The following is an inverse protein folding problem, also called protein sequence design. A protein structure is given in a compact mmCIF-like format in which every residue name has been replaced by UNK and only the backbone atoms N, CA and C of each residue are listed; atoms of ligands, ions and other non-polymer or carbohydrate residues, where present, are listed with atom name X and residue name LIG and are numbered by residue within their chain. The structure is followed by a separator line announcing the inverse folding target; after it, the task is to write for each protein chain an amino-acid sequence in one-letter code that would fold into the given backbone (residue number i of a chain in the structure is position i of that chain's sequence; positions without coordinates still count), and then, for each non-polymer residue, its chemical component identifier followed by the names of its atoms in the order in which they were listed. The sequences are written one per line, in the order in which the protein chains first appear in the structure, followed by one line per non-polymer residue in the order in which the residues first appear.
data_IF_257781928113
#
_entry.id   IF_257781928113
#
_cell.length_a   1.000
_cell.length_b   1.000
_cell.length_c   1.000
_cell.angle_alpha   90.00
_cell.angle_beta   90.00
_cell.angle_gamma   90.00
#
_symmetry.space_group_name_H-M   'P 1'
#
loop_
_entity.id
_entity.type
_entity.pdbx_description
1 polymer ?
#
# COMPACT_ATOMS: atom_id res chain seq x y z
N UNK A 1 -11.72 -1.17 -13.45
CA UNK A 1 -10.49 -1.48 -13.67
C UNK A 1 -9.97 -0.71 -12.29
N UNK A 2 -10.94 0.22 -11.81
CA UNK A 2 -10.39 0.75 -10.58
C UNK A 2 -10.23 -0.19 -9.36
N UNK A 3 -11.18 -1.45 -9.28
CA UNK A 3 -10.51 -2.55 -8.01
C UNK A 3 -9.34 -3.19 -8.33
N UNK A 4 -8.86 -3.54 -9.80
CA UNK A 4 -7.60 -3.83 -9.39
C UNK A 4 -6.52 -3.05 -9.79
N UNK A 5 -6.71 -1.48 -10.20
CA UNK A 5 -5.49 -0.94 -9.12
C UNK A 5 -5.25 -0.42 -7.69
N UNK A 6 -6.82 -0.52 -7.01
CA UNK A 6 -6.86 -0.74 -5.85
C UNK A 6 -6.03 -1.71 -5.22
N UNK A 7 -6.44 -2.91 -5.52
CA UNK A 7 -5.84 -3.96 -5.26
C UNK A 7 -4.37 -4.19 -5.21
N UNK A 8 -3.82 -3.62 -6.16
CA UNK A 8 -2.50 -3.40 -6.14
C UNK A 8 -1.48 -2.34 -5.52
N UNK A 9 -2.60 -1.30 -5.64
CA UNK A 9 -1.86 -0.65 -4.35
C UNK A 9 -1.90 -0.71 -2.87
N UNK A 10 -3.18 -1.98 -2.45
CA UNK A 10 -2.72 -2.38 -1.06
C UNK A 10 -2.01 -3.56 -0.92
N UNK A 11 -1.57 -4.87 -2.17
CA UNK A 11 -0.40 -5.32 -1.86
C UNK A 11 1.11 -4.54 -2.21
N UNK A 12 1.31 -3.22 -2.64
CA UNK A 12 2.13 -2.47 -2.51
C UNK A 12 2.52 -2.02 -0.97
N UNK A 13 1.36 -1.28 -0.50
CA UNK A 13 1.06 -1.00 1.27
C UNK A 13 1.58 -2.08 2.27
N UNK A 14 1.21 -3.02 1.72
CA UNK A 14 1.44 -4.51 2.32
C UNK A 14 2.86 -4.79 2.54
N UNK A 15 3.32 -4.47 1.37
CA UNK A 15 4.75 -4.92 0.82
C UNK A 15 5.34 -4.30 1.95
N UNK A 16 5.68 -2.61 1.19
CA UNK A 16 6.19 -1.85 2.09
C UNK A 16 6.50 -1.94 4.03
N UNK A 17 4.89 -2.43 4.47
CA UNK A 17 5.00 -2.50 5.96
C UNK A 17 5.54 -3.87 6.40
N UNK A 18 5.88 -4.80 6.04
CA UNK A 18 6.63 -5.80 6.24
C UNK A 18 8.21 -5.81 5.69
N UNK A 19 8.51 -4.75 5.23
CA UNK A 19 10.43 -4.03 5.31
C UNK A 19 10.60 -2.42 6.12
N UNK A 20 8.91 -1.92 6.81
CA UNK A 20 9.28 -1.03 7.36
C UNK A 20 9.11 -1.41 8.89
N UNK A 21 10.06 -1.76 9.46
CA UNK A 21 10.15 -2.15 11.17
C UNK A 21 9.19 -1.44 12.36
N UNK A 22 9.66 0.16 11.74
CA UNK A 22 8.87 0.92 12.92
C UNK A 22 7.54 1.12 12.52
N UNK A 23 6.97 1.07 11.28
CA UNK A 23 5.64 1.29 11.20
C UNK A 23 5.04 -0.26 11.53
N UNK A 24 6.00 -1.72 11.36
CA UNK A 24 5.05 -2.98 11.82
C UNK A 24 4.91 -2.44 13.45
N UNK A 25 6.38 -2.00 13.92
CA UNK A 25 6.18 -1.66 15.36
C UNK A 25 5.12 -0.82 16.03
N UNK A 26 4.75 -0.17 15.71
CA UNK A 26 3.63 0.61 16.15
C UNK A 26 2.68 -0.32 15.81
N UNK A 27 2.17 -0.58 14.91
CA UNK A 27 0.56 -1.44 14.94
C UNK A 27 0.72 -2.43 16.14
N UNK A 28 2.18 -3.02 16.50
CA UNK A 28 2.46 -4.08 17.50
C UNK A 28 2.29 -3.44 18.75
N UNK A 29 3.03 -2.28 19.40
CA UNK A 29 2.44 -1.83 20.18
C UNK A 29 1.06 -0.99 20.47
N UNK A 30 0.69 -0.95 19.56
CA UNK A 30 -1.32 -0.98 19.84
C UNK A 30 -1.88 -2.35 20.15
N UNK A 31 -1.42 -3.18 20.23
CA UNK A 31 -2.09 -4.31 20.32
C UNK A 31 -2.66 -5.05 19.38
N UNK A 32 -1.91 -4.61 17.60
CA UNK A 32 -2.46 -5.35 16.48
C UNK A 32 -1.63 -6.12 15.69
N UNK A 33 -1.91 -7.22 16.48
CA UNK A 33 -1.27 -8.49 16.07
C UNK A 33 -0.89 -9.09 14.86
N UNK A 34 -0.20 -9.34 14.17
CA UNK A 34 -0.16 -10.00 13.14
C UNK A 34 -1.12 -11.04 12.36
N UNK A 35 -1.64 -11.29 13.03
CA UNK A 35 -2.65 -11.81 12.23
C UNK A 35 -4.04 -10.81 11.56
N UNK A 36 -3.93 -9.78 12.46
CA UNK A 36 -4.97 -8.95 12.35
C UNK A 36 -4.62 -7.61 11.08
N UNK A 37 -3.41 -7.52 10.95
CA UNK A 37 -2.60 -7.15 10.05
C UNK A 37 -2.57 -7.63 8.84
N UNK A 38 -2.37 -9.31 8.26
CA UNK A 38 -2.61 -10.13 7.40
C UNK A 38 -3.94 -9.90 6.49
N UNK A 39 -4.72 -10.14 7.88
CA UNK A 39 -6.59 -10.52 7.80
C UNK A 39 -7.26 -9.28 7.14
N UNK A 40 -6.36 -7.83 7.60
CA UNK A 40 -7.02 -6.76 7.10
C UNK A 40 -6.26 -5.85 6.06
N UNK A 41 -5.50 -6.89 5.47
CA UNK A 41 -3.71 -6.19 4.56
C UNK A 41 -3.47 -4.99 4.65
N UNK A 42 -3.19 -4.86 6.16
CA UNK A 42 -3.00 -3.16 6.54
C UNK A 42 -1.64 -3.16 6.03
N UNK A 43 -1.09 -1.85 5.80
CA UNK A 43 0.05 -1.95 5.00
C UNK A 43 0.77 -0.28 5.38
N UNK A 44 1.31 0.01 4.77
CA UNK A 44 2.67 1.50 4.68
C UNK A 44 2.28 2.21 3.93
N UNK A 45 2.45 3.53 3.35
CA UNK A 45 2.61 4.24 2.16
C UNK A 45 4.11 4.89 2.96
N UNK A 46 4.97 4.73 2.02
CA UNK A 46 6.21 5.62 2.83
C UNK A 46 6.17 6.81 2.06
N UNK A 47 6.90 7.81 3.08
CA UNK A 47 7.41 8.98 2.89
C UNK A 47 8.27 9.32 1.29
N UNK A 48 7.47 9.13 0.55
CA UNK A 48 7.93 9.32 -1.11
C UNK A 48 6.86 9.03 -1.96
N UNK A 49 7.02 10.85 -2.33
CA UNK A 49 5.91 11.47 -3.57
C UNK A 49 5.52 10.55 -4.40
N UNK A 50 7.03 9.66 -5.16
CA UNK A 50 6.69 9.27 -6.49
C UNK A 50 5.99 7.92 -6.36
N UNK A 51 6.59 7.32 -5.09
CA UNK A 51 6.83 5.90 -5.04
C UNK A 51 5.61 4.41 -5.69
N UNK A 52 4.09 5.11 -5.31
CA UNK A 52 2.90 4.41 -5.39
C UNK A 52 2.62 4.43 -7.16
N UNK A 53 3.16 5.82 -7.76
CA UNK A 53 3.01 6.29 -8.62
C UNK A 53 3.74 5.54 -9.74
N UNK A 54 4.94 5.23 -9.57
CA UNK A 54 6.01 4.79 -10.11
C UNK A 54 5.83 3.47 -10.42
N UNK A 55 5.46 2.78 -9.15
CA UNK A 55 4.86 1.43 -8.98
C UNK A 55 4.02 1.07 -9.93
N UNK A 56 2.79 1.42 -9.69
CA UNK A 56 1.33 1.38 -10.58
C UNK A 56 1.62 1.60 -12.33
N UNK A 57 2.34 2.07 -12.85
CA UNK A 57 3.12 2.30 -14.04
C UNK A 57 4.06 1.59 -14.50
N UNK A 58 4.85 0.68 -13.78
CA UNK A 58 5.12 -0.46 -13.80
C UNK A 58 4.52 -1.63 -14.14
N UNK A 59 3.44 -1.52 -13.46
CA UNK A 59 2.64 -2.78 -13.61
C UNK A 59 1.44 -2.68 -14.61
N UNK A 60 1.72 -1.17 -15.45
CA UNK A 60 0.90 -1.13 -16.38
C UNK A 60 0.07 -0.33 -16.44
N UNK A 61 -0.76 0.00 -15.58
CA UNK A 61 -1.94 1.24 -15.18
C UNK A 61 -1.28 2.90 -16.02
N UNK A 62 -2.36 2.98 -16.16
CA UNK A 62 -2.33 4.75 -17.19
C UNK A 62 -2.98 5.83 -15.58
N UNK A 63 -1.78 6.95 -16.20
CA UNK A 63 -2.06 8.07 -14.73
C UNK A 63 -3.83 8.33 -14.70
N UNK A 64 -4.30 8.41 -15.96
CA UNK A 64 -5.61 8.85 -15.61
C UNK A 64 -6.23 7.84 -14.90
N UNK A 65 -6.34 6.88 -15.27
CA UNK A 65 -6.93 5.84 -14.11
C UNK A 65 -6.88 6.36 -12.39
N UNK A 66 -5.36 6.08 -12.33
CA UNK A 66 -4.81 6.48 -11.09
C UNK A 66 -5.27 8.24 -10.34
N UNK A 67 -5.31 8.41 -11.19
CA UNK A 67 -6.41 10.11 -10.87
C UNK A 67 -7.55 9.92 -10.49
N UNK A 68 -8.25 9.15 -11.38
CA UNK A 68 -9.70 8.56 -11.56
C UNK A 68 -9.95 8.06 -10.14
N UNK A 69 -9.04 7.14 -9.43
CA UNK A 69 -9.12 5.83 -8.40
C UNK A 69 -8.48 6.70 -6.80
N UNK A 70 -8.21 8.06 -7.16
CA UNK A 70 -7.79 9.00 -6.26
C UNK A 70 -6.26 8.22 -5.43
N UNK A 71 -5.53 7.85 -5.97
CA UNK A 71 -4.19 7.37 -5.80
C UNK A 71 -2.96 8.34 -6.05
N UNK A 72 -2.93 9.65 -6.77
CA UNK A 72 -2.50 10.39 -7.11
C UNK A 72 -3.27 11.89 -6.90
#
# INVERSE_FOLDING_TARGET
LLYKVNTEAARYYFYNLQRTSFAKEYFLKRGIREEVIKRFGLGYAQDRWHDLIMYLKKKGFNENLLLEAGLI
#
